data_IF_253777251204
#
_entry.id   IF_253777251204
#
_cell.length_a   1.000
_cell.length_b   1.000
_cell.length_c   1.000
_cell.angle_alpha   90.00
_cell.angle_beta   90.00
_cell.angle_gamma   90.00
#
_symmetry.space_group_name_H-M   'P 1'
#
loop_
_entity.id
_entity.type
_entity.pdbx_description
1 polymer ?
#
# COMPACT_ATOMS: atom_id res chain seq x y z
N UNK A 1 -1.28 -21.36 11.97
CA UNK A 1 -0.57 -22.10 10.77
C UNK A 1 0.36 -21.42 11.18
N UNK A 2 1.65 -22.04 10.91
CA UNK A 2 2.87 -21.32 10.79
C UNK A 2 3.32 -20.66 9.47
N UNK A 3 3.88 -19.31 9.48
CA UNK A 3 3.88 -18.81 7.45
C UNK A 3 5.69 -18.94 8.03
N UNK A 4 5.58 -20.31 7.47
CA UNK A 4 7.23 -19.97 6.58
C UNK A 4 7.58 -18.81 6.15
N UNK A 5 8.43 -17.92 6.52
CA UNK A 5 9.18 -16.90 6.11
C UNK A 5 10.26 -17.84 5.86
N UNK A 6 10.89 -17.80 4.79
CA UNK A 6 12.31 -18.60 3.85
C UNK A 6 13.48 -17.37 4.54
N UNK A 7 14.38 -17.73 4.96
CA UNK A 7 15.34 -17.28 5.17
C UNK A 7 16.06 -17.49 4.18
N UNK A 8 15.86 -16.25 3.35
CA UNK A 8 16.42 -16.54 1.72
C UNK A 8 18.38 -16.90 1.86
N UNK A 9 18.82 -16.59 2.81
CA UNK A 9 20.50 -16.63 2.63
C UNK A 9 21.27 -17.79 2.70
N UNK A 10 20.83 -18.73 3.38
CA UNK A 10 21.23 -20.27 3.10
C UNK A 10 21.04 -21.70 2.48
N UNK A 11 19.95 -21.40 1.74
CA UNK A 11 19.56 -22.76 0.71
C UNK A 11 19.86 -22.62 -0.64
N UNK A 12 20.44 -21.77 -1.58
CA UNK A 12 20.53 -21.63 -3.06
C UNK A 12 21.68 -21.53 -3.75
N UNK A 13 22.64 -22.69 -3.11
CA UNK A 13 23.81 -23.35 -3.85
C UNK A 13 24.30 -23.67 -5.02
N UNK A 14 22.65 -23.86 -5.85
CA UNK A 14 22.56 -24.74 -6.94
C UNK A 14 22.43 -23.86 -8.09
N UNK A 15 22.75 -22.42 -8.45
CA UNK A 15 22.47 -21.73 -9.64
C UNK A 15 23.32 -22.55 -10.76
N UNK A 16 22.93 -23.20 -12.05
CA UNK A 16 23.56 -23.38 -13.22
C UNK A 16 24.13 -22.04 -13.52
N UNK A 17 25.72 -22.08 -13.59
CA UNK A 17 26.40 -20.87 -14.42
C UNK A 17 25.45 -20.61 -15.39
N UNK A 18 25.21 -19.52 -15.26
CA UNK A 18 24.19 -18.29 -16.48
C UNK A 18 25.25 -17.73 -16.88
N UNK A 19 25.93 -18.25 -18.54
CA UNK A 19 26.94 -17.67 -19.44
C UNK A 19 27.01 -16.39 -19.12
N UNK A 20 28.07 -16.24 -18.80
CA UNK A 20 28.98 -14.94 -18.38
C UNK A 20 28.05 -13.77 -20.07
N UNK A 21 27.31 -12.97 -19.12
CA UNK A 21 26.14 -12.49 -20.48
C UNK A 21 27.20 -11.00 -20.61
N UNK A 22 27.62 -10.93 -21.89
CA UNK A 22 28.17 -9.40 -22.34
C UNK A 22 26.91 -8.20 -21.93
N UNK A 23 27.57 -7.81 -20.22
CA UNK A 23 27.07 -6.53 -19.90
C UNK A 23 27.14 -5.07 -21.03
N UNK A 24 28.04 -5.54 -21.91
CA UNK A 24 28.18 -4.11 -22.79
C UNK A 24 26.96 -4.30 -23.99
N UNK A 25 26.14 -5.13 -23.75
CA UNK A 25 25.24 -5.24 -25.15
C UNK A 25 23.77 -5.48 -24.47
N UNK A 26 23.83 -5.27 -22.86
CA UNK A 26 22.77 -5.38 -22.04
C UNK A 26 21.70 -3.70 -21.65
N UNK A 27 20.41 -4.23 -22.28
CA UNK A 27 19.76 -2.45 -22.14
C UNK A 27 19.06 -2.77 -21.24
N UNK A 28 18.78 -1.94 -19.81
CA UNK A 28 17.81 -1.81 -18.94
C UNK A 28 16.94 -0.98 -19.26
N UNK A 29 14.97 -0.87 -19.44
CA UNK A 29 14.32 -0.05 -19.41
C UNK A 29 14.43 0.98 -17.28
N UNK A 30 14.32 -0.29 -16.36
CA UNK A 30 13.85 0.34 -15.52
C UNK A 30 15.24 -0.12 -14.06
N UNK A 31 15.38 1.36 -13.95
CA UNK A 31 15.78 0.89 -12.36
C UNK A 31 15.01 1.07 -11.07
N UNK A 32 14.74 -0.24 -10.29
CA UNK A 32 14.11 -0.01 -9.15
C UNK A 32 14.69 0.02 -7.60
N UNK A 33 14.14 1.19 -7.21
CA UNK A 33 14.93 1.48 -5.77
C UNK A 33 13.94 0.98 -4.41
N UNK A 34 14.24 0.18 -3.67
CA UNK A 34 13.20 -0.22 -2.19
C UNK A 34 14.39 0.26 -1.34
N UNK A 35 13.21 1.09 -0.34
CA UNK A 35 14.25 1.51 1.31
C UNK A 35 14.03 0.13 1.84
N UNK A 36 15.11 0.07 2.46
CA UNK A 36 15.40 -2.00 3.10
C UNK A 36 14.74 -1.14 4.70
N UNK A 37 13.49 -2.19 4.99
CA UNK A 37 12.25 -2.29 6.18
C UNK A 37 12.57 -0.61 6.71
N UNK A 38 11.66 -0.13 5.95
CA UNK A 38 11.61 1.29 5.91
C UNK A 38 11.48 2.59 7.04
N UNK A 39 10.06 1.56 7.42
CA UNK A 39 9.29 1.89 8.75
C UNK A 39 10.53 1.51 10.01
N UNK A 40 11.34 0.91 10.16
CA UNK A 40 11.89 0.70 11.34
C UNK A 40 13.28 1.10 11.25
N UNK A 41 13.85 1.60 9.86
CA UNK A 41 15.27 2.35 9.28
C UNK A 41 14.96 4.02 9.45
N UNK A 42 13.79 4.34 9.51
CA UNK A 42 13.38 5.37 9.99
C UNK A 42 13.52 5.82 11.60
N UNK A 43 12.59 4.69 12.47
CA UNK A 43 13.07 4.81 14.05
C UNK A 43 14.48 4.69 14.18
N UNK A 44 15.36 3.76 13.40
CA UNK A 44 17.12 3.64 14.00
C UNK A 44 17.23 5.37 13.53
N UNK A 45 17.11 5.87 12.66
CA UNK A 45 18.08 7.47 11.88
C UNK A 45 17.40 8.38 13.07
N UNK A 46 16.14 8.43 13.15
CA UNK A 46 15.81 9.15 14.81
C UNK A 46 16.17 9.23 16.05
N UNK A 47 16.16 7.54 16.42
CA UNK A 47 17.21 7.48 17.29
C UNK A 47 18.29 6.62 16.87
N UNK A 48 19.56 7.16 17.10
CA UNK A 48 20.72 6.82 16.74
C UNK A 48 21.17 5.46 17.43
N UNK A 49 20.46 4.95 19.20
CA UNK A 49 20.92 4.15 20.16
C UNK A 49 19.94 2.75 19.35
N UNK A 50 19.21 2.66 18.52
CA UNK A 50 18.50 1.43 18.11
C UNK A 50 19.38 1.12 16.72
N UNK A 51 20.35 1.63 16.43
CA UNK A 51 20.77 1.20 14.76
C UNK A 51 21.91 -0.20 15.47
N UNK A 52 21.77 -1.47 14.45
CA UNK A 52 22.17 -2.62 14.86
C UNK A 52 21.11 -3.60 15.54
N UNK A 53 19.95 -2.85 16.25
CA UNK A 53 19.64 -3.34 17.03
C UNK A 53 17.93 -3.54 16.72
N UNK A 54 17.36 -5.42 17.62
CA UNK A 54 16.28 -5.54 16.84
C UNK A 54 15.14 -4.30 17.21
N UNK A 55 14.32 -3.97 16.12
CA UNK A 55 13.31 -3.21 16.71
C UNK A 55 11.76 -3.68 15.53
N UNK A 56 10.76 -3.37 16.03
CA UNK A 56 9.42 -4.16 15.48
C UNK A 56 8.78 -2.38 15.62
N UNK A 57 8.22 -2.22 14.90
CA UNK A 57 7.23 -1.05 14.51
C UNK A 57 5.70 -1.67 14.32
N UNK A 58 5.08 -1.04 15.27
CA UNK A 58 3.62 -1.62 15.99
C UNK A 58 2.59 -0.38 15.65
N UNK A 59 1.20 -0.79 15.71
CA UNK A 59 0.47 0.19 15.21
C UNK A 59 -0.16 1.08 16.72
N UNK A 60 0.14 0.12 17.15
CA UNK A 60 -0.09 1.02 19.10
C UNK A 60 0.39 0.05 19.92
N UNK A 61 1.20 0.28 21.12
CA UNK A 61 2.27 -0.23 22.36
C UNK A 61 1.28 -0.97 23.10
N UNK A 62 0.30 -2.34 22.46
CA UNK A 62 -0.10 -3.59 23.12
C UNK A 62 0.46 -4.93 22.78
N UNK A 63 0.11 -5.77 23.72
CA UNK A 63 0.74 -7.19 23.25
C UNK A 63 0.05 -7.53 22.32
N UNK A 64 -1.14 -7.74 22.25
CA UNK A 64 -1.85 -8.41 20.88
C UNK A 64 -1.53 -7.32 19.36
N UNK A 65 -0.67 -6.53 19.63
CA UNK A 65 -0.58 -5.38 18.32
C UNK A 65 0.10 -6.59 17.47
N UNK A 66 -0.32 -6.07 16.05
CA UNK A 66 0.39 -6.86 15.23
C UNK A 66 2.01 -6.29 14.48
N UNK A 67 3.21 -6.13 14.55
CA UNK A 67 4.46 -5.36 14.07
C UNK A 67 3.49 -5.56 12.28
N UNK A 68 3.68 -4.14 11.98
CA UNK A 68 3.66 -3.17 10.52
C UNK A 68 5.18 -3.27 9.57
N UNK A 69 6.29 -3.03 10.77
CA UNK A 69 7.58 -3.60 10.25
C UNK A 69 8.60 -4.05 10.94
N UNK A 70 9.79 -4.79 10.53
CA UNK A 70 10.42 -4.84 11.46
C UNK A 70 12.30 -4.67 11.34
N UNK A 71 12.81 -4.48 11.60
CA UNK A 71 14.39 -3.90 10.95
C UNK A 71 15.15 -5.54 10.55
N UNK A 72 15.78 -5.06 9.96
CA UNK A 72 16.96 -6.45 9.50
C UNK A 72 17.48 -7.53 10.74
N UNK A 73 17.81 -6.72 12.22
CA UNK A 73 18.19 -7.58 12.91
C UNK A 73 17.09 -8.25 13.86
N UNK A 74 15.90 -7.61 13.51
CA UNK A 74 14.64 -8.27 14.38
C UNK A 74 14.18 -9.71 13.04
N UNK A 75 14.29 -9.59 12.22
CA UNK A 75 14.05 -10.32 10.64
C UNK A 75 15.04 -11.45 11.07
N UNK A 76 16.35 -11.56 11.34
CA UNK A 76 16.98 -12.62 12.04
C UNK A 76 16.34 -14.03 13.05
N UNK A 77 15.73 -13.04 13.89
CA UNK A 77 15.13 -13.99 14.38
C UNK A 77 13.23 -14.38 14.23
N UNK A 78 12.91 -14.35 13.04
CA UNK A 78 11.99 -14.49 12.74
C UNK A 78 11.00 -13.04 12.56
N UNK A 79 10.86 -12.22 13.24
CA UNK A 79 9.81 -11.27 13.35
C UNK A 79 10.07 -10.31 12.26
N UNK A 80 8.47 -10.34 11.85
CA UNK A 80 8.30 -9.31 10.32
C UNK A 80 7.03 -8.97 10.83
N UNK A 81 6.01 -7.96 9.12
CA UNK A 81 4.44 -7.81 8.97
C UNK A 81 3.95 -9.24 9.53
N UNK A 82 3.14 -8.50 10.83
CA UNK A 82 1.54 -9.34 10.94
C UNK A 82 2.68 -10.19 12.32
N UNK A 83 4.04 -10.38 12.88
CA UNK A 83 4.54 -10.98 14.23
C UNK A 83 3.30 -10.28 15.29
N UNK A 84 2.92 -11.30 16.13
CA UNK A 84 2.38 -10.03 17.17
C UNK A 84 3.43 -9.28 18.35
N UNK A 85 3.48 -8.58 18.93
CA UNK A 85 4.61 -8.09 19.82
C UNK A 85 4.19 -9.03 21.11
N UNK A 86 3.71 -9.68 21.37
CA UNK A 86 4.18 -10.94 22.68
C UNK A 86 5.08 -11.45 21.85
N UNK A 87 4.74 -11.94 20.73
CA UNK A 87 5.42 -13.28 20.19
C UNK A 87 6.37 -12.69 19.79
N UNK A 88 6.95 -11.65 19.18
CA UNK A 88 8.27 -10.86 19.05
C UNK A 88 8.75 -10.80 20.29
N UNK A 89 8.11 -10.33 21.54
CA UNK A 89 9.32 -10.25 22.41
C UNK A 89 10.01 -11.65 22.72
N UNK A 90 8.82 -12.97 22.93
CA UNK A 90 9.24 -14.87 23.06
C UNK A 90 10.80 -14.44 22.17
N UNK A 91 10.54 -14.48 20.99
CA UNK A 91 11.02 -14.40 19.80
C UNK A 91 12.49 -13.79 20.38
N UNK A 92 12.37 -12.96 20.65
CA UNK A 92 13.66 -11.66 20.95
C UNK A 92 13.23 -10.85 21.75
N UNK A 93 13.94 -11.06 23.26
CA UNK A 93 13.75 -10.27 24.20
C UNK A 93 13.92 -9.17 24.35
N UNK A 94 15.11 -8.68 23.59
CA UNK A 94 15.42 -7.49 23.51
C UNK A 94 15.15 -6.63 22.31
N UNK A 95 14.09 -7.14 21.42
CA UNK A 95 13.55 -5.91 20.99
C UNK A 95 12.86 -4.78 21.40
N UNK A 96 13.15 -3.79 20.72
CA UNK A 96 12.76 -2.73 20.82
C UNK A 96 11.30 -2.22 19.84
N UNK A 97 10.57 -1.64 20.80
CA UNK A 97 9.34 -1.63 19.88
C UNK A 97 9.25 0.29 19.76
N UNK A 98 8.80 1.02 18.62
CA UNK A 98 8.26 2.16 18.36
C UNK A 98 6.76 1.88 17.61
N UNK A 99 6.25 2.89 18.35
CA UNK A 99 4.78 3.57 17.35
C UNK A 99 4.98 3.71 16.01
N UNK A 100 3.69 3.60 15.21
CA UNK A 100 4.00 4.07 14.06
C UNK A 100 3.71 5.45 13.90
N UNK A 101 4.58 6.23 13.18
CA UNK A 101 4.42 7.35 13.02
C UNK A 101 4.36 7.98 11.63
N UNK A 102 3.29 7.99 10.76
CA UNK A 102 2.90 8.24 9.78
C UNK A 102 3.32 9.49 8.82
N UNK A 103 3.11 10.55 9.93
CA UNK A 103 3.65 11.95 8.88
C UNK A 103 5.10 11.96 8.98
N UNK A 104 6.21 11.42 9.87
CA UNK A 104 7.84 10.75 10.14
C UNK A 104 7.78 10.11 8.79
N UNK A 105 7.12 8.92 8.59
CA UNK A 105 7.08 7.93 7.29
C UNK A 105 7.04 8.95 5.82
N UNK A 106 5.93 10.25 5.66
CA UNK A 106 5.76 10.81 4.65
C UNK A 106 7.04 12.09 4.66
N UNK A 107 7.47 12.54 6.07
CA UNK A 107 8.45 13.65 5.79
C UNK A 107 10.02 12.92 4.96
N UNK A 108 10.03 11.57 5.75
CA UNK A 108 11.29 10.98 5.07
C UNK A 108 10.84 10.42 3.55
N UNK A 109 9.82 10.29 3.16
CA UNK A 109 10.26 9.85 1.83
C UNK A 109 9.64 10.87 0.90
N UNK A 110 9.23 12.49 1.42
CA UNK A 110 9.93 13.63 0.40
C UNK A 110 11.46 13.63 0.26
N UNK A 111 11.94 13.37 1.66
CA UNK A 111 13.33 14.16 1.76
C UNK A 111 14.18 12.58 1.00
N UNK A 112 13.99 11.59 0.66
CA UNK A 112 14.06 10.87 -0.20
C UNK A 112 14.27 11.11 -2.13
N UNK A 113 13.08 11.33 -2.20
CA UNK A 113 12.40 11.67 -3.11
C UNK A 113 13.40 13.14 -3.84
N UNK A 114 13.54 13.82 -2.78
CA UNK A 114 14.16 15.07 -2.97
C UNK A 114 16.06 14.73 -3.16
N UNK A 115 16.77 13.59 -2.56
CA UNK A 115 17.66 13.62 -2.77
C UNK A 115 17.76 12.79 -4.06
N UNK A 116 17.35 11.56 -4.76
CA UNK A 116 17.10 10.87 -5.81
C UNK A 116 16.91 12.01 -6.88
N UNK A 117 15.76 12.76 -6.83
CA UNK A 117 15.73 13.82 -7.66
C UNK A 117 17.10 14.78 -8.46
N UNK A 118 17.62 14.59 -7.41
CA UNK A 118 19.12 15.80 -7.60
C UNK A 118 20.59 14.81 -8.31
N UNK A 119 19.71 13.20 -8.89
CA UNK A 119 20.96 12.49 -9.59
C UNK A 119 20.30 12.47 -10.58
N UNK A 120 18.66 11.90 -11.22
CA UNK A 120 17.94 11.94 -11.81
C UNK A 120 16.58 12.25 -11.63
N UNK A 121 15.68 12.58 -12.44
CA UNK A 121 13.56 13.16 -12.23
C UNK A 121 13.26 11.46 -11.96
N UNK A 122 12.16 11.32 -11.21
CA UNK A 122 11.51 10.15 -10.89
C UNK A 122 9.69 10.93 -11.64
N UNK A 123 9.73 9.69 -12.21
CA UNK A 123 8.12 9.82 -12.95
C UNK A 123 7.45 9.61 -12.25
N UNK A 124 7.40 8.82 -11.01
CA UNK A 124 6.26 8.16 -10.09
C UNK A 124 6.98 7.61 -8.67
N UNK A 125 6.34 7.93 -7.34
CA UNK A 125 6.88 7.00 -6.56
C UNK A 125 5.97 5.77 -6.43
N UNK A 126 5.83 4.50 -6.43
CA UNK A 126 4.72 3.67 -6.40
C UNK A 126 4.40 3.17 -5.23
N UNK A 127 5.36 3.57 -3.66
CA UNK A 127 4.68 4.20 -2.93
C UNK A 127 5.65 4.81 -1.59
N UNK A 128 5.55 4.40 -0.23
CA UNK A 128 6.13 5.59 0.73
C UNK A 128 7.63 4.94 0.63
N UNK A 129 8.04 3.98 0.10
CA UNK A 129 9.23 3.31 0.03
C UNK A 129 9.94 2.66 -1.45
N UNK A 130 9.28 2.49 -2.36
CA UNK A 130 9.36 2.04 -3.71
C UNK A 130 9.64 3.58 -4.56
N UNK A 131 10.55 3.18 -5.24
CA UNK A 131 10.81 4.05 -6.64
C UNK A 131 10.83 3.11 -7.78
N UNK A 132 10.31 3.63 -8.94
CA UNK A 132 10.59 2.97 -10.28
C UNK A 132 10.71 3.74 -10.85
N UNK A 133 12.01 4.05 -11.70
CA UNK A 133 12.60 5.04 -12.74
C UNK A 133 13.00 4.60 -14.24
N UNK A 134 12.05 5.16 -14.86
CA UNK A 134 12.30 4.60 -16.31
C UNK A 134 13.44 5.09 -17.18
N UNK A 135 14.73 4.52 -17.32
CA UNK A 135 15.50 4.73 -17.69
C UNK A 135 14.98 5.54 -19.43
N UNK A 136 15.98 6.36 -20.19
CA UNK A 136 16.00 6.85 -20.95
C UNK A 136 17.29 6.98 -22.09
N UNK A 137 17.37 6.85 -24.06
CA UNK A 137 18.89 7.28 -24.14
C UNK A 137 19.56 6.64 -23.44
N UNK A 138 21.25 7.06 -23.17
CA UNK A 138 22.13 6.43 -22.74
C UNK A 138 22.24 5.64 -21.66
N UNK A 139 21.20 6.15 -20.67
CA UNK A 139 20.95 5.85 -19.29
C UNK A 139 20.34 4.39 -19.04
N UNK A 140 20.06 3.51 -20.22
CA UNK A 140 19.71 2.51 -20.72
C UNK A 140 20.79 1.79 -20.61
N UNK A 141 22.43 1.73 -20.93
CA UNK A 141 23.14 0.95 -20.94
C UNK A 141 23.50 0.55 -19.58
N UNK A 142 24.24 -0.60 -19.37
CA UNK A 142 24.00 -1.47 -18.19
C UNK A 142 24.54 -0.63 -17.02
N UNK A 143 26.29 -0.65 -17.37
CA UNK A 143 27.14 0.36 -16.33
C UNK A 143 26.82 1.60 -16.23
N UNK A 144 25.96 2.40 -16.84
CA UNK A 144 25.40 3.68 -16.92
C UNK A 144 24.30 3.68 -15.85
N UNK A 145 23.28 2.54 -15.95
CA UNK A 145 22.47 2.18 -15.21
C UNK A 145 22.98 1.95 -13.68
N UNK A 146 23.63 1.16 -13.64
CA UNK A 146 24.44 0.96 -12.55
C UNK A 146 25.16 1.61 -11.34
N UNK A 147 25.87 2.87 -12.34
CA UNK A 147 26.67 4.26 -11.78
C UNK A 147 25.55 4.99 -11.44
N UNK A 148 24.15 5.32 -11.91
CA UNK A 148 23.01 5.82 -11.95
C UNK A 148 22.44 5.35 -10.45
N UNK A 149 22.34 4.07 -10.14
CA UNK A 149 21.39 3.63 -8.92
C UNK A 149 22.42 3.60 -7.51
N UNK A 150 23.64 3.24 -7.73
CA UNK A 150 25.11 3.83 -6.63
C UNK A 150 24.97 5.67 -6.46
N UNK A 151 24.83 5.66 -7.55
CA UNK A 151 24.67 7.67 -6.87
C UNK A 151 23.73 7.79 -6.54
N UNK A 152 22.39 7.67 -6.96
CA UNK A 152 21.12 7.25 -5.99
C UNK A 152 21.20 6.67 -4.52
N UNK A 153 21.48 5.51 -4.51
CA UNK A 153 22.00 5.50 -2.98
C UNK A 153 22.87 6.46 -2.49
N UNK A 154 23.97 6.76 -2.74
CA UNK A 154 24.75 7.79 -1.99
C UNK A 154 24.52 9.21 -1.90
N UNK A 155 23.49 9.41 -2.43
CA UNK A 155 22.91 10.50 -2.30
C UNK A 155 21.51 10.61 -0.91
N UNK A 156 21.23 9.70 -1.16
CA UNK A 156 20.09 9.21 0.31
C UNK A 156 20.89 8.94 1.11
N UNK A 157 22.00 8.28 1.42
CA UNK A 157 22.91 8.26 2.43
C UNK A 157 23.68 9.39 2.95
N UNK A 158 24.23 10.31 1.89
CA UNK A 158 24.33 11.40 2.57
C UNK A 158 23.25 12.50 3.40
N UNK A 159 22.20 12.77 2.66
CA UNK A 159 21.16 13.78 2.31
C UNK A 159 19.74 13.19 3.52
N UNK A 160 19.69 12.12 3.37
CA UNK A 160 18.82 11.70 4.47
C UNK A 160 19.16 11.27 5.52
N UNK A 161 20.52 10.14 5.67
CA UNK A 161 20.95 9.78 6.30
C UNK A 161 21.55 8.56 6.45
N UNK A 162 22.28 7.74 7.46
CA UNK A 162 22.65 6.49 7.32
C UNK A 162 22.45 5.21 7.32
N UNK A 163 21.04 5.15 7.84
CA UNK A 163 20.07 4.32 8.40
C UNK A 163 19.27 4.06 7.45
N UNK A 164 19.51 5.10 6.36
CA UNK A 164 18.19 4.97 5.39
C UNK A 164 18.96 4.58 4.11
N UNK A 165 19.27 3.12 4.08
CA UNK A 165 19.24 2.18 3.01
C UNK A 165 18.33 1.72 1.91
N UNK A 166 18.86 0.94 0.64
CA UNK A 166 18.03 0.47 -0.27
C UNK A 166 18.84 -0.23 -1.06
N UNK A 167 18.22 -1.16 -1.45
CA UNK A 167 18.26 -2.11 -2.64
C UNK A 167 17.56 -1.88 -3.83
N UNK A 168 18.60 -2.05 -4.99
CA UNK A 168 18.33 -1.88 -5.99
C UNK A 168 18.20 -2.85 -7.29
N UNK A 169 17.18 -3.07 -8.22
CA UNK A 169 17.36 -3.69 -9.18
C UNK A 169 17.20 -2.96 -10.47
N UNK A 170 17.77 -3.20 -11.44
CA UNK A 170 17.55 -3.15 -12.74
C UNK A 170 16.81 -4.01 -13.69
N UNK A 171 16.01 -3.87 -14.77
CA UNK A 171 15.14 -4.49 -15.28
C UNK A 171 15.09 -3.97 -16.61
N UNK A 172 15.14 -5.07 -17.65
CA UNK A 172 14.10 -4.75 -19.03
C UNK A 172 12.58 -4.04 -18.75
N UNK A 173 12.04 -4.64 -17.97
CA UNK A 173 10.61 -4.45 -17.43
C UNK A 173 10.37 -4.41 -16.14
N UNK A 174 10.14 -2.93 -15.77
CA UNK A 174 9.38 -2.70 -14.47
C UNK A 174 9.27 -3.97 -13.20
N UNK A 175 8.79 -5.16 -13.76
CA UNK A 175 8.42 -6.52 -12.99
C UNK A 175 9.78 -7.00 -12.60
N UNK A 176 10.43 -7.11 -13.56
CA UNK A 176 11.70 -7.47 -13.60
C UNK A 176 12.90 -6.69 -12.43
N UNK A 177 12.61 -5.57 -13.02
CA UNK A 177 13.69 -4.56 -12.13
C UNK A 177 13.29 -4.46 -10.46
N UNK A 178 12.10 -4.70 -10.39
CA UNK A 178 11.34 -5.00 -8.90
C UNK A 178 11.60 -6.36 -7.90
N UNK A 179 11.55 -7.62 -9.17
CA UNK A 179 12.33 -8.57 -8.92
C UNK A 179 13.68 -8.67 -8.04
N UNK A 180 14.46 -7.81 -9.29
CA UNK A 180 15.66 -8.01 -9.07
C UNK A 180 16.09 -7.60 -7.68
N UNK A 181 15.69 -5.89 -7.33
CA UNK A 181 16.02 -5.26 -6.04
C UNK A 181 15.15 -6.37 -5.06
N UNK A 182 14.79 -7.41 -5.23
CA UNK A 182 14.21 -8.28 -3.63
C UNK A 182 15.41 -9.46 -3.73
N UNK A 183 15.81 -9.84 -4.95
CA UNK A 183 17.00 -10.99 -4.97
C UNK A 183 18.04 -11.14 -3.72
N UNK A 184 18.55 -9.73 -3.54
CA UNK A 184 19.91 -9.64 -2.53
C UNK A 184 19.34 -8.15 -1.52
N UNK A 185 18.31 -8.31 -0.82
CA UNK A 185 17.98 -7.84 0.10
C UNK A 185 18.99 -7.83 1.58
N UNK A 186 19.27 -6.95 2.34
CA UNK A 186 19.39 -5.36 2.31
C UNK A 186 20.75 -5.12 1.55
N UNK A 187 20.60 -4.00 1.42
CA UNK A 187 21.63 -3.22 0.39
C UNK A 187 22.08 -3.80 -0.51
N UNK A 188 21.51 -4.80 -1.52
CA UNK A 188 21.75 -5.51 -2.37
C UNK A 188 21.26 -4.29 -3.81
N UNK A 189 22.13 -5.08 -4.64
CA UNK A 189 21.91 -4.96 -6.13
C UNK A 189 21.76 -6.26 -6.91
N UNK A 190 21.04 -6.16 -7.86
CA UNK A 190 20.83 -7.26 -9.15
C UNK A 190 20.57 -6.58 -10.62
N UNK A 191 20.05 -7.64 -11.44
CA UNK A 191 19.33 -7.07 -12.52
C UNK A 191 18.79 -8.25 -13.06
N UNK A 192 17.90 -8.25 -13.96
CA UNK A 192 16.86 -8.96 -14.55
C UNK A 192 16.83 -8.76 -15.90
N UNK A 193 16.70 -9.72 -17.18
CA UNK A 193 16.86 -8.99 -18.45
C UNK A 193 16.48 -10.32 -19.19
N UNK A 194 16.12 -10.45 -20.18
CA UNK A 194 15.48 -11.26 -21.60
C UNK A 194 16.70 -12.81 -21.45
N UNK A 195 17.86 -12.01 -21.53
CA UNK A 195 19.45 -12.91 -21.63
C UNK A 195 19.45 -13.90 -20.55
N UNK A 196 19.35 -13.58 -19.38
CA UNK A 196 18.93 -14.23 -18.32
C UNK A 196 18.16 -14.96 -17.31
N UNK A 197 16.92 -14.66 -18.21
CA UNK A 197 15.70 -15.24 -17.97
C UNK A 197 15.41 -16.62 -18.41
N UNK A 198 14.45 -17.62 -18.33
CA UNK A 198 14.11 -17.88 -16.91
C UNK A 198 15.32 -18.30 -15.72
N UNK A 199 16.51 -18.49 -16.40
CA UNK A 199 17.34 -19.28 -15.31
C UNK A 199 17.78 -18.82 -13.84
N UNK A 200 17.91 -17.15 -13.92
CA UNK A 200 18.41 -16.55 -12.66
C UNK A 200 17.25 -17.01 -11.36
N UNK A 201 15.91 -17.11 -12.01
CA UNK A 201 14.90 -17.30 -11.46
C UNK A 201 14.46 -18.61 -11.16
N UNK A 202 15.24 -19.78 -11.60
CA UNK A 202 14.50 -20.82 -11.78
C UNK A 202 14.63 -21.68 -9.85
N UNK A 203 15.17 -21.11 -9.62
CA UNK A 203 15.36 -21.42 -7.77
C UNK A 203 14.56 -20.73 -6.88
N UNK A 204 13.46 -19.46 -7.26
CA UNK A 204 12.56 -19.11 -6.84
C UNK A 204 11.31 -19.84 -6.74
N UNK A 205 10.11 -19.58 -5.78
CA UNK A 205 9.04 -20.12 -5.64
C UNK A 205 8.26 -19.02 -6.74
N UNK A 206 7.09 -19.32 -7.12
CA UNK A 206 6.42 -18.71 -7.42
C UNK A 206 5.80 -17.12 -7.10
N UNK A 207 5.55 -17.69 -5.66
CA UNK A 207 5.09 -16.55 -4.42
C UNK A 207 6.07 -15.34 -4.28
N UNK A 208 7.09 -15.78 -4.76
CA UNK A 208 8.14 -15.03 -4.37
C UNK A 208 8.22 -13.59 -5.48
N UNK A 209 7.31 -13.59 -6.67
CA UNK A 209 7.16 -12.66 -7.40
C UNK A 209 6.58 -11.76 -7.11
N UNK A 210 6.39 -10.47 -7.50
CA UNK A 210 6.02 -9.33 -7.01
C UNK A 210 4.34 -9.30 -7.79
N UNK A 211 3.15 -9.93 -7.25
CA UNK A 211 2.00 -9.65 -8.19
C UNK A 211 1.36 -11.21 -8.10
N UNK A 212 2.14 -12.03 -7.42
CA UNK A 212 1.71 -13.49 -7.15
C UNK A 212 1.32 -14.03 -5.64
N UNK A 213 -0.05 -13.52 -4.94
CA UNK A 213 0.35 -13.79 -4.06
C UNK A 213 -0.77 -15.28 -3.35
N UNK A 214 -0.71 -15.59 -2.43
CA UNK A 214 -1.25 -17.14 -1.85
C UNK A 214 -2.41 -17.80 -2.79
N UNK A 215 -3.39 -17.36 -3.57
CA UNK A 215 -4.63 -17.18 -4.26
C UNK A 215 -4.00 -17.50 -5.40
N UNK A 216 -3.28 -16.93 -6.12
CA UNK A 216 -2.58 -16.80 -7.48
C UNK A 216 -1.58 -18.12 -7.25
N UNK A 217 -0.52 -18.20 -6.88
CA UNK A 217 0.23 -19.05 -6.46
C UNK A 217 -0.62 -20.84 -6.53
N UNK A 218 -1.74 -20.96 -5.63
CA UNK A 218 -1.90 -22.08 -5.29
C UNK A 218 -3.31 -22.08 -6.95
N UNK A 219 -3.79 -21.67 -7.81
CA UNK A 219 -4.27 -21.34 -8.87
C UNK A 219 -3.05 -22.18 -9.86
N UNK A 220 -2.48 -21.42 -9.98
CA UNK A 220 -1.50 -21.51 -10.82
C UNK A 220 -0.65 -23.38 -10.83
N UNK A 221 -0.48 -23.62 -9.55
CA UNK A 221 -0.29 -25.42 -9.26
C UNK A 221 -1.52 -25.62 -9.41
N UNK A 222 -2.20 -25.46 -9.50
CA UNK A 222 -3.93 -26.67 -9.94
C UNK A 222 -3.68 -26.82 -10.97
N UNK A 223 -3.01 -25.55 -11.99
CA UNK A 223 -2.74 -25.54 -13.05
C UNK A 223 -1.71 -26.56 -14.12
N UNK A 224 -1.35 -27.09 -12.94
CA UNK A 224 0.32 -27.39 -13.54
C UNK A 224 1.50 -26.62 -13.63
N UNK A 225 1.27 -25.39 -12.96
CA UNK A 225 2.57 -24.60 -13.19
C UNK A 225 3.48 -24.24 -11.64
N UNK A 226 3.96 -25.14 -11.34
CA UNK A 226 5.13 -24.73 -9.91
C UNK A 226 6.00 -24.09 -9.86
N UNK A 227 6.45 -23.86 -10.94
CA UNK A 227 7.93 -23.25 -11.33
C UNK A 227 7.61 -21.80 -12.14
N UNK A 228 8.79 -20.84 -11.57
CA UNK A 228 8.68 -19.64 -12.60
C UNK A 228 9.28 -19.87 -14.06
N UNK A 229 10.11 -21.14 -14.75
CA UNK A 229 10.56 -21.25 -15.79
C UNK A 229 9.29 -22.17 -16.60
N UNK A 230 8.08 -22.52 -16.02
CA UNK A 230 7.15 -23.06 -16.34
C UNK A 230 6.12 -21.60 -16.67
N UNK A 231 5.99 -20.98 -15.67
CA UNK A 231 4.96 -19.71 -16.26
C UNK A 231 5.74 -19.12 -17.02
N UNK A 232 7.18 -18.65 -17.44
CA UNK A 232 7.35 -17.88 -18.29
C UNK A 232 7.38 -18.63 -19.42
N UNK A 233 7.10 -19.73 -19.60
CA UNK A 233 7.40 -20.37 -20.86
C UNK A 233 5.83 -20.52 -21.42
N UNK A 234 4.84 -19.90 -20.61
CA UNK A 234 3.72 -20.01 -21.05
C UNK A 234 3.44 -19.09 -22.41
N UNK A 235 1.92 -19.44 -23.15
CA UNK A 235 2.10 -17.80 -24.13
C UNK A 235 0.38 -16.73 -23.48
N UNK A 236 0.79 -15.89 -23.84
CA UNK A 236 0.26 -14.45 -22.89
C UNK A 236 -1.30 -14.98 -23.59
N UNK A 237 -2.11 -15.61 -24.13
CA UNK A 237 -3.55 -15.85 -23.99
C UNK A 237 -3.83 -17.44 -22.63
N UNK A 238 -2.37 -18.08 -22.40
CA UNK A 238 -2.83 -19.01 -21.75
C UNK A 238 -2.81 -18.00 -20.20
N UNK A 239 -1.71 -17.23 -19.99
CA UNK A 239 -1.82 -16.40 -18.64
C UNK A 239 -3.14 -15.58 -18.06
N UNK A 240 -3.01 -14.86 -19.61
CA UNK A 240 -4.92 -13.94 -19.62
C UNK A 240 -6.17 -15.17 -18.73
N UNK A 241 -5.98 -16.45 -19.40
CA UNK A 241 -7.10 -17.27 -18.80
C UNK A 241 -7.13 -17.70 -17.50
N UNK A 242 -5.75 -18.06 -16.86
CA UNK A 242 -5.51 -18.79 -15.49
C UNK A 242 -5.74 -17.10 -14.82
N UNK A 243 -5.61 -16.33 -15.15
CA UNK A 243 -5.96 -14.92 -14.14
C UNK A 243 -7.31 -14.21 -14.37
N UNK A 244 -7.90 -15.07 -15.30
CA UNK A 244 -9.32 -14.62 -15.44
C UNK A 244 -9.58 -12.94 -15.86
N UNK A 245 -8.27 -12.32 -16.51
CA UNK A 245 -8.02 -11.00 -16.94
C UNK A 245 -7.05 -10.65 -17.85
N UNK A 246 -7.05 -9.71 -18.62
CA UNK A 246 -5.70 -9.11 -19.06
C UNK A 246 -4.83 -8.44 -18.54
N UNK A 247 -4.76 -8.59 -17.02
CA UNK A 247 -3.42 -8.15 -16.16
C UNK A 247 -3.18 -9.76 -16.39
N UNK A 248 -3.17 -11.15 -16.42
CA UNK A 248 -2.46 -11.76 -16.68
C UNK A 248 -1.50 -11.80 -17.97
N UNK A 249 -2.15 -11.48 -19.04
CA UNK A 249 -1.31 -11.04 -20.01
C UNK A 249 -0.64 -10.50 -20.31
N UNK A 250 -0.74 -8.91 -19.75
CA UNK A 250 0.09 -8.03 -18.95
C UNK A 250 1.60 -8.33 -18.47
N UNK A 251 0.86 -9.20 -17.11
CA UNK A 251 1.64 -9.83 -16.30
C UNK A 251 3.19 -10.48 -16.74
N UNK A 252 2.71 -11.51 -17.72
CA UNK A 252 3.40 -12.73 -18.42
C UNK A 252 4.55 -11.60 -19.16
N UNK A 253 3.80 -11.08 -20.13
CA UNK A 253 4.87 -10.17 -20.80
C UNK A 253 5.68 -9.38 -20.02
N UNK A 254 5.41 -8.46 -18.87
CA UNK A 254 6.42 -7.97 -18.01
C UNK A 254 7.70 -8.99 -17.50
N UNK A 255 7.38 -10.33 -17.30
CA UNK A 255 7.95 -11.33 -16.80
C UNK A 255 8.89 -11.59 -18.10
N UNK A 256 8.83 -11.90 -19.39
CA UNK A 256 9.20 -11.68 -20.30
C UNK A 256 10.05 -10.91 -20.78
N UNK A 257 10.20 -9.76 -20.21
CA UNK A 257 11.35 -8.32 -20.50
C UNK A 257 10.10 -7.79 -21.09
N UNK A 258 9.15 -7.68 -21.34
CA UNK A 258 8.50 -6.67 -22.62
C UNK A 258 8.23 -5.10 -21.26
N UNK A 259 8.46 -4.17 -21.93
CA UNK A 259 7.91 -2.81 -21.44
C UNK A 259 6.87 -2.47 -21.68
N UNK A 260 5.85 -2.56 -20.60
CA UNK A 260 4.05 -2.67 -20.77
C UNK A 260 4.07 -1.40 -19.61
N UNK A 261 3.58 -0.51 -20.57
CA UNK A 261 3.09 0.51 -19.49
C UNK A 261 1.76 -0.01 -18.67
N UNK A 262 1.63 1.17 -17.44
CA UNK A 262 0.80 1.23 -16.43
C UNK A 262 -0.26 1.14 -16.90
N UNK A 263 -1.56 0.26 -16.70
CA UNK A 263 -2.83 1.45 -17.48
C UNK A 263 -2.97 2.19 -16.18
N UNK A 264 -4.07 3.05 -17.07
CA UNK A 264 -4.35 4.48 -16.45
C UNK A 264 -5.79 3.84 -15.43
N UNK A 265 -5.58 4.46 -14.38
CA UNK A 265 -6.22 3.75 -13.38
C UNK A 265 -6.88 4.43 -12.36
N UNK A 266 -8.03 4.71 -12.44
CA UNK A 266 -9.03 5.53 -11.90
C UNK A 266 -9.88 5.40 -10.50
N UNK A 267 -9.94 5.91 -9.98
CA UNK A 267 -10.39 5.29 -8.59
C UNK A 267 -11.59 5.48 -8.72
N UNK A 268 -12.21 4.52 -8.24
CA UNK A 268 -13.84 4.04 -8.41
C UNK A 268 -14.53 3.71 -7.22
N UNK A 269 -13.49 4.23 -6.17
CA UNK A 269 -14.31 4.01 -4.77
C UNK A 269 -13.22 4.64 -3.95
N UNK A 270 -14.00 5.33 -2.55
CA UNK A 270 -13.24 5.67 -1.02
C UNK A 270 -13.89 5.37 -0.34
N UNK A 271 -12.68 4.40 0.52
CA UNK A 271 -13.45 3.73 1.92
C UNK A 271 -12.27 3.99 2.57
N UNK A 272 -12.81 3.82 4.25
CA UNK A 272 -12.08 3.55 5.31
C UNK A 272 -12.28 2.44 6.15
N UNK A 273 -11.70 1.83 7.03
CA UNK A 273 -11.82 1.15 7.81
C UNK A 273 -11.04 0.60 8.88
N UNK A 274 -11.66 0.17 9.97
CA UNK A 274 -10.96 0.16 11.55
C UNK A 274 -10.71 -1.32 12.31
N UNK A 275 -10.22 -1.46 12.73
CA UNK A 275 -9.97 -2.50 14.32
C UNK A 275 -10.67 -1.78 15.16
N UNK A 276 -11.59 -2.55 16.06
CA UNK A 276 -12.18 -1.53 16.91
C UNK A 276 -11.32 -1.72 18.19
N UNK A 277 -11.42 -0.57 19.34
CA UNK A 277 -10.68 -0.84 20.21
C UNK A 277 -11.78 -1.40 21.67
N UNK A 278 -10.82 -2.07 22.47
CA UNK A 278 -12.28 -3.17 23.26
C UNK A 278 -13.76 -2.20 23.74
N UNK A 279 -13.19 -0.99 24.06
CA UNK A 279 -14.75 0.10 24.54
C UNK A 279 -15.34 0.09 23.29
N UNK A 280 -14.85 0.01 21.85
CA UNK A 280 -15.83 0.08 20.70
C UNK A 280 -16.36 -0.97 20.37
N UNK A 281 -15.99 -2.22 20.45
CA UNK A 281 -16.51 -3.79 20.35
C UNK A 281 -17.84 -3.55 21.01
N UNK A 282 -18.92 -2.44 20.64
CA UNK A 282 -20.22 -3.28 21.07
C UNK A 282 -21.20 -2.25 20.17
N UNK A 283 -22.09 -3.32 19.36
CA UNK A 283 -23.10 -2.56 18.44
C UNK A 283 -22.59 -0.84 18.34
N UNK A 284 -23.22 0.17 19.25
CA UNK A 284 -23.16 1.28 19.43
C UNK A 284 -21.66 1.97 19.31
N UNK A 285 -20.90 1.77 19.71
CA UNK A 285 -19.32 2.45 19.68
C UNK A 285 -18.87 2.05 18.53
N UNK A 286 -19.09 0.70 17.49
CA UNK A 286 -19.12 0.46 16.46
C UNK A 286 -19.59 1.41 15.25
N UNK A 287 -21.38 1.45 15.47
CA UNK A 287 -21.70 2.60 14.72
C UNK A 287 -21.31 4.07 14.84
N UNK A 288 -20.94 4.53 16.27
CA UNK A 288 -19.78 6.08 16.09
C UNK A 288 -18.95 6.01 15.22
N UNK A 289 -18.19 5.03 15.21
CA UNK A 289 -16.56 4.61 14.70
C UNK A 289 -16.80 4.52 12.89
N UNK A 290 -17.80 3.97 12.78
CA UNK A 290 -18.14 3.73 10.92
C UNK A 290 -18.97 4.74 10.57
N UNK A 291 -19.31 5.35 11.38
CA UNK A 291 -20.19 7.11 11.12
C UNK A 291 -18.95 8.10 10.94
N UNK A 292 -18.23 8.08 11.49
CA UNK A 292 -17.05 9.02 11.68
C UNK A 292 -15.98 8.71 10.81
N UNK A 293 -16.10 7.31 10.19
CA UNK A 293 -15.29 7.16 8.85
C UNK A 293 -16.22 7.64 7.27
N UNK A 294 -17.14 7.26 7.56
CA UNK A 294 -17.97 7.92 6.39
C UNK A 294 -17.96 9.54 6.38
N UNK A 295 -17.99 9.96 7.20
CA UNK A 295 -17.29 11.68 7.64
C UNK A 295 -16.48 11.66 6.86
N UNK A 296 -15.11 10.99 7.24
CA UNK A 296 -13.49 10.96 6.81
C UNK A 296 -14.17 10.75 5.40
N UNK A 297 -14.96 9.93 5.29
CA UNK A 297 -14.31 9.72 3.43
C UNK A 297 -15.61 10.26 2.73
N UNK A 298 -16.45 11.35 3.23
CA UNK A 298 -17.52 12.31 2.50
C UNK A 298 -16.17 13.68 2.32
N UNK A 299 -15.48 13.93 3.32
CA UNK A 299 -14.30 15.01 2.98
C UNK A 299 -13.88 14.66 1.74
N UNK A 300 -12.80 13.40 1.77
CA UNK A 300 -11.90 13.02 1.08
C UNK A 300 -12.63 13.23 -0.38
N UNK A 301 -14.16 12.51 -0.18
CA UNK A 301 -14.82 12.55 -1.57
C UNK A 301 -14.97 14.35 -2.53
N UNK A 302 -15.07 14.87 -1.37
CA UNK A 302 -15.38 16.43 -1.87
C UNK A 302 -14.12 17.11 -2.40
N UNK A 303 -12.74 16.90 -1.00
CA UNK A 303 -11.80 17.21 -1.92
C UNK A 303 -10.90 16.80 -3.17
N UNK A 304 -11.52 15.38 -3.86
CA UNK A 304 -11.27 15.16 -5.01
C UNK A 304 -12.19 15.36 -6.21
N UNK A 305 -13.19 15.95 -6.00
CA UNK A 305 -13.93 16.85 -6.66
C UNK A 305 -14.88 15.54 -7.40
N UNK A 306 -15.03 14.21 -6.44
CA UNK A 306 -16.13 13.27 -6.79
C UNK A 306 -17.33 13.60 -6.27
N UNK A 307 -17.99 12.76 -7.10
CA UNK A 307 -19.66 12.18 -6.36
C UNK A 307 -19.47 11.08 -6.42
N UNK A 308 -20.12 10.27 -5.01
CA UNK A 308 -20.61 8.70 -4.82
C UNK A 308 -22.07 8.77 -5.24
N UNK A 309 -22.09 7.17 -6.38
CA UNK A 309 -23.48 6.52 -6.31
C UNK A 309 -23.83 5.55 -5.25
N UNK A 310 -22.88 5.13 -4.90
CA UNK A 310 -23.50 3.70 -3.68
C UNK A 310 -22.63 4.08 -2.62
N UNK A 311 -23.05 3.62 -1.72
CA UNK A 311 -22.72 3.34 -0.35
C UNK A 311 -22.50 1.77 0.39
N UNK A 312 -21.45 1.30 0.78
CA UNK A 312 -21.17 -0.08 1.42
C UNK A 312 -20.79 0.41 2.65
N UNK A 313 -21.77 -0.28 3.54
CA UNK A 313 -20.91 -0.59 4.78
C UNK A 313 -20.70 -1.99 5.64
N UNK A 314 -19.64 -2.17 6.21
CA UNK A 314 -19.25 -3.73 6.86
C UNK A 314 -18.68 -3.43 7.81
N UNK A 315 -18.75 -4.99 8.83
CA UNK A 315 -18.56 -5.26 9.81
C UNK A 315 -17.82 -6.47 9.82
N UNK A 316 -16.66 -7.06 10.67
CA UNK A 316 -16.56 -8.23 10.99
C UNK A 316 -16.64 -8.30 12.90
N UNK A 317 -17.34 -9.50 12.66
CA UNK A 317 -18.00 -10.64 13.99
C UNK A 317 -16.88 -11.35 14.35
N UNK A 318 -16.89 -11.27 16.05
CA UNK A 318 -15.69 -12.67 16.51
C UNK A 318 -16.53 -14.18 15.96
N UNK A 319 -17.49 -14.02 15.75
CA UNK A 319 -18.19 -15.56 15.70
C UNK A 319 -18.96 -15.39 14.22
N UNK A 320 -19.99 -14.50 13.91
CA UNK A 320 -20.34 -14.61 12.61
C UNK A 320 -19.81 -14.09 11.42
N UNK A 321 -18.41 -13.59 11.40
CA UNK A 321 -17.41 -13.32 10.40
C UNK A 321 -18.05 -12.06 9.98
N UNK A 322 -17.83 -11.59 8.84
CA UNK A 322 -17.84 -10.47 8.20
C UNK A 322 -19.37 -10.46 7.65
N UNK A 323 -19.92 -9.16 7.94
CA UNK A 323 -21.23 -8.60 7.19
C UNK A 323 -21.27 -7.55 6.42
N UNK A 324 -21.98 -7.39 5.50
CA UNK A 324 -21.86 -5.87 4.55
C UNK A 324 -23.26 -6.09 3.80
N UNK A 325 -23.49 -4.33 4.01
CA UNK A 325 -24.75 -4.08 2.91
C UNK A 325 -24.22 -2.95 2.10
N UNK A 326 -25.20 -2.88 1.32
CA UNK A 326 -25.34 -1.61 0.59
C UNK A 326 -25.47 -0.99 -0.45
N UNK A 327 -26.04 0.15 -0.75
CA UNK A 327 -27.46 0.80 -1.64
C UNK A 327 -26.63 1.25 -2.58
N UNK A 328 -27.79 2.21 -3.62
CA UNK A 328 -27.20 2.37 -5.10
C UNK A 328 -28.21 4.03 -4.29
N UNK A 329 -27.24 5.20 -4.40
CA UNK A 329 -27.56 6.49 -4.18
C UNK A 329 -27.64 7.12 -5.57
N UNK A 330 -28.72 8.40 -5.51
CA UNK A 330 -28.14 9.70 -6.54
C UNK A 330 -27.06 9.81 -6.27
N UNK A 331 -26.28 10.50 -7.26
CA UNK A 331 -25.58 10.87 -7.15
C UNK A 331 -24.84 12.30 -6.28
N UNK A 332 -23.94 12.25 -5.10
CA UNK A 332 -23.98 13.12 -3.62
C UNK A 332 -22.59 12.85 -3.17
N UNK A 333 -22.34 14.50 -2.54
CA UNK A 333 -21.55 14.55 -1.92
C UNK A 333 -21.80 14.90 -0.52
N UNK A 334 -23.01 15.28 -0.21
CA UNK A 334 -23.62 16.00 0.89
C UNK A 334 -23.69 14.71 2.47
N UNK A 335 -22.73 14.93 3.46
CA UNK A 335 -22.51 14.03 4.15
C UNK A 335 -24.21 14.02 5.57
N UNK A 336 -24.92 15.24 5.07
CA UNK A 336 -26.30 14.63 5.90
C UNK A 336 -27.12 13.63 4.72
N UNK A 337 -26.87 13.75 3.52
CA UNK A 337 -27.61 12.50 3.06
C UNK A 337 -26.92 11.09 3.09
N UNK A 338 -25.17 10.70 3.13
CA UNK A 338 -24.73 9.88 2.97
C UNK A 338 -25.35 8.95 4.36
N UNK A 339 -25.19 10.29 5.50
CA UNK A 339 -25.78 9.82 7.11
C UNK A 339 -26.66 8.96 6.85
N UNK A 340 -27.85 9.51 6.70
CA UNK A 340 -29.39 8.99 6.57
C UNK A 340 -29.47 7.35 5.56
N UNK A 341 -28.46 7.70 4.44
CA UNK A 341 -28.53 6.11 4.31
C UNK A 341 -27.74 5.38 4.61
N UNK A 342 -26.52 5.29 5.46
CA UNK A 342 -25.79 4.95 6.74
C UNK A 342 -26.55 4.60 7.67
N UNK A 343 -27.66 5.39 8.31
CA UNK A 343 -28.48 4.62 9.14
C UNK A 343 -29.22 3.51 8.77
N UNK A 344 -30.01 3.69 7.85
CA UNK A 344 -30.27 2.63 6.98
C UNK A 344 -29.84 1.41 6.76
N UNK A 345 -28.68 1.40 6.34
CA UNK A 345 -27.76 0.56 6.41
C UNK A 345 -27.37 -0.07 7.56
N UNK A 346 -26.78 0.97 8.46
CA UNK A 346 -26.35 -0.21 9.95
C UNK A 346 -27.57 -0.79 10.56
N UNK A 347 -28.60 -0.55 10.64
CA UNK A 347 -30.23 -1.21 11.03
C UNK A 347 -29.87 -2.64 10.54
N UNK A 348 -29.73 -2.75 9.18
CA UNK A 348 -29.59 -3.95 8.19
C UNK A 348 -28.44 -4.70 8.55
N UNK A 349 -27.15 -4.42 8.85
CA UNK A 349 -26.19 -5.20 9.48
C UNK A 349 -25.77 -5.85 10.50
N UNK A 350 -26.69 -5.53 11.71
CA UNK A 350 -27.23 -6.39 13.13
C UNK A 350 -25.68 -6.99 13.79
N UNK A 351 -24.30 -6.46 13.53
CA UNK A 351 -23.57 -6.56 14.25
C UNK A 351 -23.71 -6.95 16.03
N UNK A 352 -23.23 -7.94 16.11
CA UNK A 352 -22.75 -8.38 17.41
C UNK A 352 -21.08 -8.86 17.89
N UNK A 353 -21.06 -8.25 18.92
CA UNK A 353 -19.36 -8.34 19.11
C UNK A 353 -18.12 -7.65 18.12
N UNK A 354 -18.74 -6.46 17.40
CA UNK A 354 -17.97 -5.97 16.19
C UNK A 354 -16.04 -5.99 16.97
N UNK A 355 -15.52 -6.62 16.11
CA UNK A 355 -13.71 -6.46 15.93
C UNK A 355 -13.12 -5.21 14.94
N UNK A 356 -14.22 -5.43 13.71
CA UNK A 356 -13.81 -4.16 13.01
C UNK A 356 -14.50 -3.38 12.10
N UNK A 357 -15.00 -2.26 11.51
CA UNK A 357 -15.81 -1.47 10.89
C UNK A 357 -14.97 -1.61 9.87
N UNK A 358 -16.24 -0.91 8.53
CA UNK A 358 -15.83 -0.34 7.11
C UNK A 358 -16.63 0.31 6.24
N UNK A 359 -16.86 1.35 6.00
CA UNK A 359 -17.35 2.35 4.75
C UNK A 359 -16.81 2.01 3.21
N UNK A 360 -17.57 2.48 2.94
CA UNK A 360 -17.12 2.96 1.51
C UNK A 360 -17.66 3.20 0.04
N UNK A 361 -17.73 4.72 -0.15
CA UNK A 361 -18.30 4.98 -1.19
C UNK A 361 -17.55 4.80 -2.69
N UNK A 362 -18.53 4.29 -3.61
CA UNK A 362 -18.46 3.96 -4.77
C UNK A 362 -19.16 4.40 -5.70
N UNK A 363 -18.44 3.73 -7.04
CA UNK A 363 -19.30 4.26 -8.48
C UNK A 363 -18.98 5.58 -8.16
N UNK A 364 -17.32 6.41 -8.35
CA UNK A 364 -17.07 7.45 -8.26
C UNK A 364 -17.40 8.43 -9.59
N UNK A 365 -18.07 9.37 -9.73
CA UNK A 365 -18.00 10.24 -10.63
C UNK A 365 -17.59 11.38 -10.70
N UNK A 366 -16.53 11.85 -11.64
CA UNK A 366 -16.15 13.33 -11.41
C UNK A 366 -16.75 14.44 -12.22
N UNK A 367 -17.00 15.45 -11.07
CA UNK A 367 -17.78 16.72 -11.36
C UNK A 367 -17.87 16.89 -12.60
N UNK A 368 -16.81 17.41 -14.01
CA UNK A 368 -17.11 17.60 -14.79
C UNK A 368 -17.89 16.65 -15.55
N UNK A 369 -18.25 15.37 -15.24
CA UNK A 369 -19.24 14.43 -15.85
C UNK A 369 -20.31 14.49 -15.11
N UNK A 370 -20.61 15.02 -13.91
CA UNK A 370 -21.49 15.09 -13.24
C UNK A 370 -22.95 16.01 -13.97
N UNK A 371 -23.98 14.91 -15.02
CA UNK A 371 -24.96 15.87 -15.00
C UNK A 371 -26.31 16.09 -14.00
N UNK A 372 -27.03 16.94 -13.82
CA UNK A 372 -28.17 17.61 -12.46
C UNK A 372 -29.11 16.98 -13.03
N UNK A 373 -29.62 16.56 -12.22
CA UNK A 373 -31.34 15.16 -12.33
C UNK A 373 -32.36 16.13 -13.15
N UNK A 374 -32.66 15.62 -14.00
CA UNK A 374 -33.64 16.66 -14.93
C UNK A 374 -35.21 16.74 -14.04
N UNK A 375 -35.09 16.04 -13.47
CA UNK A 375 -36.55 16.00 -12.15
C UNK A 375 -36.34 16.27 -10.86
N UNK A 376 -35.22 17.21 -10.75
CA UNK A 376 -34.92 17.87 -9.55
C UNK A 376 -36.05 19.55 -9.47
N UNK A 377 -36.76 19.24 -8.71
CA UNK A 377 -37.38 20.97 -8.34
C UNK A 377 -35.84 22.09 -7.85
N UNK A 378 -36.59 22.90 -8.44
CA UNK A 378 -35.76 24.19 -7.72
C UNK A 378 -35.35 24.10 -6.66
N UNK A 379 -36.64 24.05 -5.68
CA UNK A 379 -36.51 24.13 -4.38
C UNK A 379 -35.08 22.57 -4.21
N UNK A 380 -35.74 21.46 -4.27
CA UNK A 380 -34.51 20.83 -3.59
C UNK A 380 -33.49 20.61 -3.93
N UNK A 381 -32.76 21.44 -5.32
CA UNK A 381 -31.73 21.58 -5.85
C UNK A 381 -31.17 22.79 -4.77
N UNK A 382 -31.97 23.77 -4.31
CA UNK A 382 -31.47 24.69 -3.48
C UNK A 382 -30.60 24.50 -2.45
N UNK A 383 -31.86 23.44 -1.74
CA UNK A 383 -31.37 22.88 -0.35
C UNK A 383 -30.21 22.05 -0.46
N UNK A 384 -29.95 20.98 -1.43
CA UNK A 384 -28.72 20.28 -1.45
C UNK A 384 -27.26 21.28 -2.16
N UNK A 385 -27.79 22.17 -2.70
CA UNK A 385 -26.62 23.18 -3.18
C UNK A 385 -26.23 24.10 -1.65
N UNK A 386 -27.11 24.69 -0.76
CA UNK A 386 -26.71 24.62 0.86
C UNK A 386 -25.97 23.81 1.26
N UNK A 387 -27.03 22.65 1.30
CA UNK A 387 -26.15 21.83 2.25
C UNK A 387 -24.56 21.25 1.90
N UNK A 388 -24.50 21.27 0.45
CA UNK A 388 -22.82 21.02 0.01
C UNK A 388 -22.02 22.00 0.39
N UNK A 389 -22.58 23.55 0.68
CA UNK A 389 -22.01 24.58 0.68
C UNK A 389 -21.49 24.41 2.15
N UNK A 390 -22.44 24.08 3.62
CA UNK A 390 -22.25 24.19 4.96
C UNK A 390 -21.09 22.88 4.64
N UNK A 391 -21.39 21.83 3.88
CA UNK A 391 -20.02 20.63 4.13
C UNK A 391 -18.97 20.98 3.65
N UNK A 392 -18.61 21.40 2.97
CA UNK A 392 -17.40 22.36 2.26
C UNK A 392 -16.62 23.32 3.47
N UNK A 393 -17.64 24.59 4.07
CA UNK A 393 -17.62 24.97 4.96
C UNK A 393 -17.14 24.21 6.85
N UNK A 394 -18.01 23.35 6.45
CA UNK A 394 -17.45 22.36 7.98
C UNK A 394 -16.10 21.95 7.45
N UNK A 395 -15.76 21.57 6.36
CA UNK A 395 -14.48 21.07 6.22
C UNK A 395 -13.16 21.91 6.36
N UNK A 396 -12.76 23.10 5.37
CA UNK A 396 -12.40 24.13 5.58
C UNK A 396 -12.70 24.68 6.96
N UNK A 397 -13.19 24.62 7.99
CA UNK A 397 -12.75 25.14 9.52
C UNK A 397 -12.31 23.82 10.54
N UNK A 398 -12.70 22.27 9.97
CA UNK A 398 -11.92 21.66 10.22
C UNK A 398 -10.44 21.76 9.50
N UNK A 399 -10.38 21.56 8.98
CA UNK A 399 -9.19 22.35 8.09
C UNK A 399 -7.48 23.31 9.01
N UNK A 400 -8.66 23.93 9.11
CA UNK A 400 -8.02 25.04 9.71
C UNK A 400 -7.90 25.58 11.56
N UNK A 401 -8.67 24.57 12.22
CA UNK A 401 -8.50 24.74 13.78
C UNK A 401 -8.64 22.97 13.98
N UNK A 402 -8.66 21.99 13.07
CA UNK A 402 -8.27 21.04 13.48
C UNK A 402 -9.28 20.10 13.15
N UNK A 403 -9.08 18.66 13.61
CA UNK A 403 -10.12 17.50 13.14
C UNK A 403 -11.08 17.53 14.22
N UNK A 404 -12.35 17.11 13.73
CA UNK A 404 -13.87 17.29 14.92
C UNK A 404 -13.71 18.37 15.53
N UNK A 405 -13.09 19.96 15.26
CA UNK A 405 -13.70 20.95 15.26
C UNK A 405 -15.05 21.17 15.32
N UNK A 406 -15.24 20.91 14.51
CA UNK A 406 -17.16 20.63 13.89
C UNK A 406 -17.38 19.25 13.82
N UNK A 407 -18.50 18.89 14.10
CA UNK A 407 -18.68 17.48 13.64
C UNK A 407 -20.14 17.40 13.32
N UNK A 408 -20.85 16.52 12.89
CA UNK A 408 -21.55 15.32 12.14
C UNK A 408 -22.55 15.53 13.71
N UNK A 409 -23.23 15.46 14.55
CA UNK A 409 -23.99 15.08 15.69
C UNK A 409 -23.51 14.53 16.78
N UNK A 410 -23.10 12.86 16.87
CA UNK A 410 -22.32 12.40 18.20
C UNK A 410 -21.17 12.14 17.76
N UNK A 411 -19.93 12.01 19.16
CA UNK A 411 -18.63 11.54 19.08
C UNK A 411 -18.75 9.99 19.38
N UNK A 412 -17.84 8.92 19.05
CA UNK A 412 -17.25 7.72 19.99
C UNK A 412 -17.05 8.51 21.15
N UNK A 413 -17.39 7.72 21.95
CA UNK A 413 -16.79 7.79 23.74
C UNK A 413 -15.61 7.90 23.73
N UNK A 414 -14.68 6.90 23.35
CA UNK A 414 -13.43 7.21 22.91
C UNK A 414 -12.81 7.42 21.57
N UNK A 415 -11.87 8.29 21.72
CA UNK A 415 -11.35 8.80 20.07
C UNK A 415 -10.25 8.46 20.55
N UNK A 416 -10.03 7.19 19.99
CA UNK A 416 -8.15 6.49 19.70
C UNK A 416 -7.50 7.60 19.21
N UNK A 417 -6.58 8.12 19.00
CA UNK A 417 -6.22 9.29 18.79
C UNK A 417 -5.18 8.45 17.46
N UNK A 418 -5.35 7.57 17.31
CA UNK A 418 -5.03 6.64 16.38
C UNK A 418 -6.15 6.07 15.14
N UNK A 419 -6.18 6.69 14.38
CA UNK A 419 -7.48 6.06 13.11
C UNK A 419 -6.88 5.74 12.24
N UNK A 420 -6.12 4.23 12.08
CA UNK A 420 -5.55 3.43 11.30
C UNK A 420 -4.61 3.94 10.54
N UNK A 421 -3.86 3.47 10.15
CA UNK A 421 -2.49 3.29 9.00
C UNK A 421 -3.27 4.52 8.09
N UNK A 422 -2.41 5.61 8.20
CA UNK A 422 -2.74 6.70 7.29
C UNK A 422 -2.22 6.19 5.73
N UNK A 423 -1.18 5.76 6.05
CA UNK A 423 -0.44 5.16 4.65
C UNK A 423 -0.80 3.87 4.19
N UNK A 424 -1.16 4.42 2.92
CA UNK A 424 -2.12 3.63 2.31
C UNK A 424 -1.50 2.73 0.90
N UNK A 425 -1.01 1.55 0.70
CA UNK A 425 -0.97 1.19 -0.90
C UNK A 425 -1.44 2.09 -1.71
N UNK A 426 -0.32 2.30 -2.62
CA UNK A 426 -0.88 3.23 -3.62
C UNK A 426 -1.26 5.01 -3.28
N UNK A 427 -1.50 5.18 -2.90
CA UNK A 427 -1.21 6.50 -2.08
C UNK A 427 -0.54 6.89 -1.20
N UNK A 428 0.23 8.16 -1.26
CA UNK A 428 1.01 8.77 -0.39
C UNK A 428 0.23 9.94 0.64
N UNK A 429 -0.40 10.08 1.76
CA UNK A 429 -0.83 11.11 1.99
C UNK A 429 -0.05 12.40 1.20
N UNK A 430 -0.85 13.61 1.44
CA UNK A 430 -0.09 14.94 1.75
C UNK A 430 0.21 15.22 3.02
N UNK A 431 1.82 15.95 3.56
CA UNK A 431 1.30 16.68 4.95
C UNK A 431 0.57 17.06 5.81
N UNK A 432 -0.22 18.03 4.52
CA UNK A 432 -1.24 18.50 5.58
C UNK A 432 -2.59 17.61 5.69
N UNK A 433 -2.46 16.28 5.63
CA UNK A 433 -3.44 15.18 5.97
C UNK A 433 -3.37 15.43 7.32
N UNK A 434 -1.91 14.57 8.03
CA UNK A 434 -1.65 14.49 9.15
C UNK A 434 -1.70 15.58 10.36
N UNK A 435 -2.25 16.78 9.82
CA UNK A 435 -2.06 18.00 10.64
C UNK A 435 -4.35 18.03 10.94
N UNK A 436 -4.59 17.04 9.89
CA UNK A 436 -5.93 16.87 10.49
C UNK A 436 -6.72 16.04 11.40
#
# INVERSE_FOLDING_TARGET
MKQARLNFESEFSGAELVPEADLSRIRVNYLFLDMNSYFASVAQQEEPRLRGRPVGIVTVDKPGAACIAASYEAKRFGIGVGTRRAEAQELCPDIEFREAQHDLYVDYHHRIIEAIERVHPIQKAHSVDEFAIQLLGSAREFETAKALGESMRRSILKRVGPAMRCSIGLGSSKLLAKMAGEMKKPDGFDWLTPEVMPGKLSGFPLGALPGIGKRMEKRLISAGISTIPQLYALQPKHARKLWNSVTGERFLLALQGHDIPDPETHSHSLGHGQILSSANRNPEGARLVARRLLIKAATRLRRGGHFATSIHVSGKCDRLGKRACSVTIRATQDSFELLKHFSHLWERLCLEKPLSVGVMLGRLTDRASHTADLFETRETSGESNLREKLCSMVDELNQKFGQDTVIYGERPREITKFTGAKIAFGRIPGKEEFRD
#
